data_IF_426003140287
#
_entry.id   IF_426003140287
#
_cell.length_a   1.000
_cell.length_b   1.000
_cell.length_c   1.000
_cell.angle_alpha   90.00
_cell.angle_beta   90.00
_cell.angle_gamma   90.00
#
_symmetry.space_group_name_H-M   'P 1'
#
loop_
_entity.id
_entity.type
_entity.pdbx_description
1 polymer ?
#
# COMPACT_ATOMS: atom_id res chain seq x y z
N UNK A 1 -4.08 -83.34 -0.05
CA UNK A 1 -3.34 -81.98 0.75
C UNK A 1 -2.55 -81.35 -0.89
N UNK A 2 -3.05 -80.63 -0.76
CA UNK A 2 -2.37 -79.24 -1.64
C UNK A 2 -3.31 -78.24 -1.89
N UNK A 3 -2.92 -76.55 -1.06
CA UNK A 3 -3.80 -75.68 -0.43
C UNK A 3 -4.30 -74.89 -1.46
N UNK A 4 -5.33 -74.27 -1.26
CA UNK A 4 -5.95 -73.30 -2.26
C UNK A 4 -5.51 -72.12 -1.69
N UNK A 5 -4.54 -71.13 -2.48
CA UNK A 5 -4.50 -70.05 -2.59
C UNK A 5 -5.30 -68.74 -3.03
N UNK A 6 -6.73 -68.27 -2.01
CA UNK A 6 -7.51 -67.50 -2.93
C UNK A 6 -6.99 -65.39 -2.22
N UNK A 7 -6.65 -65.32 -3.47
CA UNK A 7 -5.67 -63.72 -3.68
C UNK A 7 -7.03 -62.94 -3.95
N UNK A 8 -7.34 -62.11 -2.57
CA UNK A 8 -8.50 -60.91 -2.72
C UNK A 8 -8.00 -60.21 -3.30
N UNK A 9 -8.08 -59.58 -4.08
CA UNK A 9 -7.51 -58.06 -5.48
C UNK A 9 -8.33 -57.03 -4.61
N UNK A 10 -7.62 -56.27 -3.43
CA UNK A 10 -8.52 -55.16 -2.99
C UNK A 10 -8.44 -53.90 -4.18
N UNK A 11 -9.11 -53.83 -4.99
CA UNK A 11 -9.74 -52.66 -5.93
C UNK A 11 -9.78 -51.50 -5.04
N UNK A 12 -8.63 -50.54 -4.56
CA UNK A 12 -8.76 -49.23 -3.96
C UNK A 12 -9.36 -48.26 -4.93
N UNK A 13 -10.69 -48.20 -5.29
CA UNK A 13 -10.96 -47.07 -6.16
C UNK A 13 -10.42 -45.43 -5.30
N UNK A 14 -9.44 -45.08 -5.98
CA UNK A 14 -9.10 -43.91 -5.88
C UNK A 14 -10.39 -42.57 -6.84
N UNK A 15 -10.80 -41.87 -5.35
CA UNK A 15 -12.15 -40.82 -5.89
C UNK A 15 -11.02 -39.50 -5.76
N UNK A 16 -10.51 -39.11 -7.04
CA UNK A 16 -10.00 -38.48 -8.05
C UNK A 16 -11.17 -36.72 -7.37
N UNK A 17 -11.06 -36.40 -6.28
CA UNK A 17 -11.82 -35.55 -6.27
C UNK A 17 -11.51 -34.54 -7.23
N UNK A 18 -12.54 -33.82 -7.84
CA UNK A 18 -11.83 -32.64 -8.52
C UNK A 18 -12.04 -31.13 -7.71
N UNK A 19 -10.77 -30.97 -7.42
CA UNK A 19 -10.98 -29.58 -6.43
C UNK A 19 -11.27 -28.76 -7.61
N UNK A 20 -12.36 -28.35 -7.65
CA UNK A 20 -12.98 -26.88 -8.57
C UNK A 20 -13.20 -25.89 -6.83
N UNK A 21 -11.44 -25.48 -7.37
CA UNK A 21 -10.87 -24.00 -6.40
C UNK A 21 -11.98 -23.18 -6.77
N UNK A 22 -13.04 -23.05 -6.03
CA UNK A 22 -13.89 -21.58 -5.66
C UNK A 22 -12.24 -20.92 -5.09
N UNK A 23 -11.88 -20.27 -5.94
CA UNK A 23 -10.66 -18.66 -5.57
C UNK A 23 -12.07 -17.89 -5.00
N UNK A 24 -12.08 -17.53 -3.92
CA UNK A 24 -12.72 -16.41 -3.23
C UNK A 24 -12.63 -15.55 -3.57
N UNK A 25 -13.20 -15.64 -4.98
CA UNK A 25 -12.40 -13.77 -5.37
C UNK A 25 -12.87 -12.69 -4.35
N UNK A 26 -11.61 -12.20 -3.71
CA UNK A 26 -11.66 -11.31 -3.18
C UNK A 26 -11.95 -9.96 -3.65
N UNK A 27 -13.20 -9.84 -2.95
CA UNK A 27 -14.04 -8.50 -3.16
C UNK A 27 -13.32 -6.83 -3.29
N UNK A 28 -12.56 -6.59 -3.77
CA UNK A 28 -11.63 -5.29 -4.27
C UNK A 28 -10.92 -5.33 -4.42
N UNK A 29 -9.67 -4.36 -4.72
CA UNK A 29 -8.33 -4.24 -5.00
C UNK A 29 -7.44 -4.56 -4.14
N UNK A 30 -6.35 -5.29 -4.56
CA UNK A 30 -5.65 -5.59 -3.97
C UNK A 30 -4.24 -4.38 -3.75
N UNK A 31 -3.08 -4.62 -2.88
CA UNK A 31 -2.17 -3.93 -3.18
C UNK A 31 -1.01 -4.71 -3.47
N UNK A 32 -1.06 -6.09 -3.86
CA UNK A 32 0.26 -7.22 -3.82
C UNK A 32 0.97 -7.03 -3.07
N UNK A 33 2.48 -7.04 -4.13
CA UNK A 33 4.13 -7.24 -3.41
C UNK A 33 4.04 -5.57 -2.92
N UNK A 34 2.66 -4.70 -3.17
CA UNK A 34 3.42 -3.13 -2.93
C UNK A 34 2.62 -3.16 -0.94
N UNK A 35 2.15 -4.16 -0.80
CA UNK A 35 1.55 -4.01 0.77
C UNK A 35 2.57 -4.34 1.50
N UNK A 36 4.02 -4.74 1.56
CA UNK A 36 5.03 -4.72 2.42
C UNK A 36 5.19 -3.30 2.70
N UNK A 37 5.22 -2.12 1.76
CA UNK A 37 6.31 -1.25 1.71
C UNK A 37 4.99 -0.14 2.30
N UNK A 38 5.46 0.68 3.15
CA UNK A 38 4.55 1.98 3.29
C UNK A 38 4.88 3.23 2.84
N UNK A 39 6.41 3.59 1.80
CA UNK A 39 6.47 4.45 0.73
C UNK A 39 7.09 3.84 -0.58
N UNK A 40 6.33 3.87 -1.25
CA UNK A 40 6.70 3.60 -2.74
C UNK A 40 7.03 5.44 -3.74
N UNK A 41 7.85 5.24 -4.20
CA UNK A 41 8.57 6.12 -4.78
C UNK A 41 9.16 5.73 -5.99
N UNK A 42 8.62 6.18 -7.22
CA UNK A 42 8.44 5.96 -8.75
C UNK A 42 10.21 6.12 -9.14
N UNK A 43 10.10 5.78 -10.64
CA UNK A 43 11.27 6.01 -11.29
C UNK A 43 11.41 7.59 -11.53
N UNK A 44 12.07 8.38 -11.20
CA UNK A 44 12.87 9.76 -11.73
C UNK A 44 14.52 9.70 -10.98
N UNK A 45 15.08 10.88 -11.65
CA UNK A 45 16.31 11.19 -11.45
C UNK A 45 16.08 12.48 -10.06
N UNK A 46 15.13 11.99 -9.38
CA UNK A 46 15.21 13.04 -7.94
C UNK A 46 15.27 12.34 -6.91
N UNK A 47 14.89 12.84 -6.06
CA UNK A 47 14.80 12.55 -4.32
C UNK A 47 13.79 12.57 -3.78
N UNK A 48 13.47 11.46 -2.94
CA UNK A 48 12.70 11.31 -1.89
C UNK A 48 13.12 11.79 -0.54
N UNK A 49 12.99 13.26 -0.40
CA UNK A 49 13.31 14.07 0.83
C UNK A 49 12.25 13.74 1.79
N UNK A 50 13.15 12.95 3.46
CA UNK A 50 12.40 12.59 4.59
C UNK A 50 13.24 13.54 5.81
N UNK A 51 12.62 14.74 6.20
CA UNK A 51 12.61 15.23 7.40
C UNK A 51 11.70 15.31 8.35
N UNK A 52 12.34 15.44 9.87
CA UNK A 52 12.10 15.22 11.13
C UNK A 52 10.95 14.44 11.05
N UNK A 53 10.27 12.75 11.93
CA UNK A 53 9.20 12.04 11.82
C UNK A 53 9.93 10.67 11.83
N UNK A 54 8.74 9.82 12.03
CA UNK A 54 8.85 8.58 11.59
C UNK A 54 8.45 7.34 10.49
N UNK A 55 8.84 6.44 9.46
CA UNK A 55 8.01 6.06 9.04
C UNK A 55 8.61 4.60 9.22
N UNK A 56 6.85 3.67 9.61
CA UNK A 56 7.11 2.28 10.13
C UNK A 56 6.93 1.58 8.61
N UNK A 57 7.88 0.62 8.60
CA UNK A 57 7.29 0.25 7.22
C UNK A 57 8.39 0.03 6.46
N UNK A 58 8.48 -0.68 5.45
CA UNK A 58 9.35 -0.39 4.14
C UNK A 58 9.21 0.83 3.45
N UNK A 59 10.25 0.87 2.88
CA UNK A 59 10.52 1.88 1.45
C UNK A 59 11.00 1.43 0.20
N UNK A 60 10.18 1.51 -0.59
CA UNK A 60 10.33 1.12 -2.20
C UNK A 60 10.75 2.42 -2.95
N UNK A 61 12.23 2.51 -3.68
CA UNK A 61 12.43 4.04 -4.70
C UNK A 61 13.22 3.12 -5.96
N UNK A 62 12.27 3.49 -7.30
CA UNK A 62 12.12 3.76 -8.52
C UNK A 62 13.77 3.79 -8.70
N UNK A 63 14.62 3.25 -9.40
CA UNK A 63 15.98 3.77 -9.63
C UNK A 63 15.71 4.57 -10.69
N UNK A 64 16.75 5.29 -11.06
CA UNK A 64 17.62 6.35 -10.33
C UNK A 64 17.61 7.03 -8.94
N UNK A 65 16.21 7.03 -8.14
CA UNK A 65 16.33 7.99 -7.01
C UNK A 65 16.74 8.18 -6.21
N UNK A 66 17.01 8.90 -5.43
CA UNK A 66 18.42 8.80 -4.02
C UNK A 66 16.96 9.08 -3.11
N UNK A 67 17.37 8.45 -1.60
CA UNK A 67 17.10 8.49 -0.28
C UNK A 67 17.60 9.84 0.01
N UNK A 68 17.18 10.72 1.10
CA UNK A 68 17.82 11.77 2.09
C UNK A 68 16.41 11.70 3.11
N UNK A 69 17.64 11.52 4.32
CA UNK A 69 16.89 10.96 5.56
C UNK A 69 17.63 12.60 6.84
N UNK A 70 17.12 13.31 6.65
CA UNK A 70 17.41 14.12 7.91
C UNK A 70 16.51 14.45 9.32
N UNK A 71 17.52 14.05 10.50
CA UNK A 71 16.42 14.10 11.57
C UNK A 71 14.98 13.21 11.48
N UNK A 72 15.12 12.27 10.45
CA UNK A 72 13.68 11.25 10.43
C UNK A 72 13.97 9.87 10.80
N UNK A 73 13.70 9.05 11.22
CA UNK A 73 13.72 7.63 11.65
C UNK A 73 12.78 6.93 11.03
N UNK A 74 13.71 5.69 10.11
CA UNK A 74 12.62 4.60 9.30
C UNK A 74 12.56 3.61 10.40
N UNK A 75 11.84 2.95 10.29
CA UNK A 75 11.58 1.38 11.25
C UNK A 75 11.21 0.54 10.18
N UNK A 76 12.18 0.00 9.42
CA UNK A 76 12.15 -1.00 8.14
C UNK A 76 13.23 -0.74 7.22
N UNK A 77 12.90 -1.49 6.45
CA UNK A 77 13.98 -1.38 4.92
C UNK A 77 13.74 -0.29 4.09
N UNK A 78 15.57 0.15 3.73
CA UNK A 78 14.90 0.68 2.47
C UNK A 78 15.31 0.29 1.66
N UNK A 79 14.95 0.19 0.27
CA UNK A 79 15.22 -0.76 -1.17
C UNK A 79 15.00 -0.25 -2.35
N UNK A 80 15.97 -0.56 -3.19
CA UNK A 80 16.02 0.30 -4.58
C UNK A 80 15.89 -0.74 -5.49
N UNK A 81 14.91 -0.77 -6.51
CA UNK A 81 14.51 -1.13 -8.14
C UNK A 81 15.68 -1.56 -8.34
N UNK A 82 16.56 -0.38 -8.98
CA UNK A 82 17.77 -0.70 -9.70
C UNK A 82 19.23 -0.81 -8.85
N UNK A 83 20.22 -0.45 -9.57
CA UNK A 83 22.00 -0.23 -9.59
C UNK A 83 21.89 1.27 -8.42
N UNK A 84 21.50 1.38 -7.39
CA UNK A 84 21.92 1.99 -6.69
C UNK A 84 23.35 1.96 -6.81
N UNK A 85 24.29 2.92 -7.05
CA UNK A 85 25.82 2.33 -6.96
C UNK A 85 26.41 2.01 -5.64
N UNK A 86 26.42 0.79 -5.19
CA UNK A 86 26.71 0.16 -3.75
C UNK A 86 28.33 1.21 -3.61
N UNK A 87 28.90 1.91 -4.00
CA UNK A 87 29.65 3.13 -3.79
C UNK A 87 28.87 4.20 -3.24
N UNK A 88 28.56 3.90 -1.66
CA UNK A 88 28.34 5.12 -0.97
C UNK A 88 26.39 4.78 -0.36
N UNK A 89 26.20 3.51 -0.21
CA UNK A 89 25.66 2.88 0.67
C UNK A 89 25.64 2.86 2.34
N UNK A 90 27.11 3.02 2.35
CA UNK A 90 26.73 4.00 3.97
C UNK A 90 26.42 5.32 4.10
N UNK A 91 25.55 5.08 5.14
CA UNK A 91 25.43 6.55 5.63
C UNK A 91 26.20 7.46 5.53
N UNK A 92 26.59 7.76 4.63
CA UNK A 92 27.66 9.23 4.49
C UNK A 92 27.04 10.35 5.75
N UNK A 93 27.49 10.73 6.36
CA UNK A 93 27.54 11.87 7.51
C UNK A 93 27.36 12.93 6.88
N UNK A 94 28.14 13.66 6.42
CA UNK A 94 28.40 14.86 5.65
C UNK A 94 27.79 15.21 4.45
N UNK A 95 26.61 15.86 4.45
CA UNK A 95 25.87 16.12 3.28
C UNK A 95 27.07 16.92 1.94
N UNK A 96 27.11 16.82 0.96
CA UNK A 96 27.46 17.07 -0.10
C UNK A 96 29.03 16.21 -0.68
N UNK A 97 29.35 15.23 0.37
CA UNK A 97 30.63 14.51 -0.08
C UNK A 97 30.32 13.19 -1.21
N UNK A 98 30.54 13.49 -2.47
CA UNK A 98 29.98 11.97 -3.32
C UNK A 98 29.38 11.68 -2.97
N UNK A 99 27.78 11.52 -3.17
CA UNK A 99 26.55 10.83 -2.37
C UNK A 99 26.59 9.96 -3.37
N UNK A 100 26.21 8.59 -2.50
CA UNK A 100 25.51 7.65 -3.12
C UNK A 100 23.93 7.72 -2.94
N UNK A 101 23.12 6.80 -3.40
CA UNK A 101 21.59 7.33 -3.67
C UNK A 101 21.14 7.03 -2.31
N UNK A 102 21.99 7.08 -0.99
CA UNK A 102 20.71 7.12 0.49
C UNK A 102 21.77 8.30 1.12
N UNK A 103 21.38 8.41 1.85
CA UNK A 103 22.06 9.59 2.87
C UNK A 103 21.48 9.53 3.99
N UNK A 104 21.65 10.16 5.45
CA UNK A 104 20.96 10.33 6.23
C UNK A 104 22.28 10.93 7.58
N UNK A 105 21.54 11.91 8.04
CA UNK A 105 21.69 13.26 8.64
C UNK A 105 21.30 14.04 9.54
N UNK A 106 21.51 14.47 10.19
CA UNK A 106 20.57 15.07 11.73
C UNK A 106 20.45 14.34 12.54
N UNK A 107 21.21 13.13 13.02
CA UNK A 107 20.93 12.20 13.72
C UNK A 107 19.35 10.99 13.41
N UNK A 108 19.45 10.83 12.12
CA UNK A 108 18.34 10.37 11.32
C UNK A 108 19.00 8.85 11.51
N UNK A 109 17.69 7.88 11.36
CA UNK A 109 17.89 6.62 11.51
C UNK A 109 17.37 5.62 10.72
N UNK A 110 17.94 4.56 10.41
CA UNK A 110 17.59 3.65 9.34
C UNK A 110 17.70 2.32 10.16
N UNK A 111 16.60 1.48 10.79
CA UNK A 111 16.74 0.13 11.82
C UNK A 111 17.40 -1.01 11.10
N UNK A 112 16.53 -1.07 9.51
CA UNK A 112 16.67 -2.54 8.86
C UNK A 112 17.74 -2.19 7.56
N UNK A 113 17.43 -3.06 6.76
CA UNK A 113 18.46 -3.40 5.36
C UNK A 113 18.12 -2.03 4.78
N UNK A 114 19.37 -1.64 4.24
CA UNK A 114 19.31 -0.91 2.83
C UNK A 114 20.04 -1.81 1.76
N UNK A 115 18.83 -2.12 0.78
CA UNK A 115 19.02 -3.30 -0.37
C UNK A 115 18.78 -2.38 -1.79
N UNK A 116 19.84 -2.99 -2.55
CA UNK A 116 19.84 -2.60 -4.02
C UNK A 116 19.34 -3.41 -4.77
N UNK A 117 18.73 -2.99 -6.21
CA UNK A 117 18.09 -4.29 -7.05
C UNK A 117 17.25 -4.80 -6.91
N UNK A 118 16.37 -4.48 -5.85
CA UNK A 118 15.52 -5.11 -5.72
C UNK A 118 14.01 -5.84 -6.96
N UNK A 119 13.98 -7.18 -6.75
CA UNK A 119 12.44 -6.97 -7.92
C UNK A 119 11.46 -6.72 -7.66
N UNK A 120 11.00 -7.03 -6.29
CA UNK A 120 9.73 -6.70 -5.21
C UNK A 120 9.94 -5.42 -5.58
N UNK A 121 10.23 -3.87 -5.59
CA UNK A 121 10.19 -2.70 -5.28
C UNK A 121 9.78 -2.55 -6.92
N UNK A 122 10.45 -3.41 -8.17
CA UNK A 122 10.31 -3.31 -9.04
C UNK A 122 9.04 -3.48 -9.49
N UNK A 123 8.41 -4.46 -9.01
CA UNK A 123 7.10 -5.26 -9.43
C UNK A 123 5.79 -4.50 -8.91
N UNK A 124 6.41 -4.08 -7.58
CA UNK A 124 5.17 -3.56 -6.73
C UNK A 124 5.07 -2.32 -7.50
N UNK A 125 6.20 -1.51 -7.86
CA UNK A 125 6.00 0.09 -8.80
C UNK A 125 4.96 -0.30 -10.04
N UNK A 126 5.24 -1.45 -11.01
CA UNK A 126 4.28 -1.63 -12.11
C UNK A 126 3.42 -2.12 -11.91
N UNK A 127 2.77 -2.56 -10.11
CA UNK A 127 1.64 -3.22 -9.77
C UNK A 127 0.80 -1.84 -9.74
N UNK A 128 1.40 -0.95 -8.80
CA UNK A 128 0.72 0.14 -8.50
C UNK A 128 0.12 1.06 -9.65
N UNK A 129 1.08 1.02 -10.66
CA UNK A 129 0.76 1.89 -12.05
C UNK A 129 -0.07 1.44 -12.68
N UNK A 130 -0.17 -0.02 -13.14
CA UNK A 130 -1.11 -0.93 -13.49
C UNK A 130 -2.97 -0.94 -12.79
N UNK A 131 -2.61 -0.52 -11.42
CA UNK A 131 -3.68 -0.12 -10.61
C UNK A 131 -4.37 1.04 -10.37
N UNK A 132 -3.88 1.63 -10.37
CA UNK A 132 -4.26 3.47 -10.48
C UNK A 132 -4.45 3.66 -11.89
N UNK A 133 -4.34 3.16 -13.21
CA UNK A 133 -4.55 3.05 -14.22
C UNK A 133 -5.81 2.74 -15.11
N UNK A 134 -5.95 1.22 -13.88
CA UNK A 134 -7.20 0.51 -14.42
C UNK A 134 -8.41 0.99 -13.51
N UNK A 135 -8.26 1.53 -12.33
CA UNK A 135 -9.15 1.75 -11.74
C UNK A 135 -9.27 3.06 -11.77
N UNK A 136 -8.78 4.35 -12.40
CA UNK A 136 -8.83 5.47 -12.42
C UNK A 136 -9.84 5.63 -14.21
N UNK A 137 -10.07 4.67 -14.71
CA UNK A 137 -10.88 4.48 -15.57
C UNK A 137 -12.20 4.03 -15.35
N UNK A 138 -12.37 3.83 -14.29
CA UNK A 138 -13.64 3.44 -13.55
C UNK A 138 -15.02 4.37 -13.15
N UNK A 139 -15.89 4.70 -13.35
CA UNK A 139 -17.03 5.86 -13.30
C UNK A 139 -17.18 5.37 -11.70
N UNK A 140 -17.07 6.55 -10.93
CA UNK A 140 -17.72 6.46 -9.59
C UNK A 140 -19.10 7.51 -9.63
N UNK A 141 -19.95 6.96 -8.31
CA UNK A 141 -20.61 7.77 -7.89
C UNK A 141 -19.55 9.16 -7.47
N UNK A 142 -20.30 10.35 -7.88
CA UNK A 142 -19.99 11.52 -7.80
C UNK A 142 -19.68 12.22 -6.32
N UNK A 143 -18.48 12.98 -5.57
CA UNK A 143 -17.87 13.15 -4.70
C UNK A 143 -17.33 14.92 -4.72
N UNK A 144 -17.76 15.42 -3.60
CA UNK A 144 -16.73 16.73 -3.40
C UNK A 144 -16.45 16.59 -1.79
N UNK A 145 -15.01 17.06 -1.50
CA UNK A 145 -14.23 16.80 -0.19
C UNK A 145 -13.83 18.12 -0.14
N UNK A 146 -14.86 19.19 0.34
CA UNK A 146 -14.54 20.32 0.75
C UNK A 146 -14.50 20.93 2.00
N UNK A 147 -15.28 19.88 2.45
CA UNK A 147 -16.07 20.25 4.15
C UNK A 147 -15.85 19.16 5.08
N UNK A 148 -16.46 18.72 6.25
CA UNK A 148 -16.03 17.88 7.27
C UNK A 148 -17.33 16.66 6.31
N UNK A 149 -17.63 15.61 5.89
CA UNK A 149 -19.00 14.76 5.83
C UNK A 149 -18.44 13.19 6.16
N UNK A 150 -19.43 12.37 6.02
CA UNK A 150 -19.70 11.15 6.06
C UNK A 150 -19.89 10.59 4.73
N UNK A 151 -18.50 9.45 4.22
CA UNK A 151 -19.08 8.42 2.93
C UNK A 151 -19.70 7.49 3.78
N UNK A 152 -20.91 6.96 2.84
CA UNK A 152 -20.79 5.42 3.25
C UNK A 152 -20.35 4.39 2.20
N UNK A 153 -19.66 3.89 2.49
CA UNK A 153 -18.64 2.84 1.58
C UNK A 153 -19.88 2.25 0.60
N UNK A 154 -20.87 1.84 0.85
CA UNK A 154 -22.01 1.10 0.02
C UNK A 154 -23.03 2.07 -1.11
N UNK A 155 -22.59 3.13 -0.64
CA UNK A 155 -22.73 4.10 -1.46
C UNK A 155 -22.08 4.74 -2.75
N UNK A 156 -21.15 3.77 -2.61
CA UNK A 156 -20.29 4.12 -4.34
C UNK A 156 -20.85 3.35 -5.36
N UNK A 157 -20.19 3.40 -6.37
CA UNK A 157 -20.61 2.24 -7.78
C UNK A 157 -19.85 1.60 -7.64
N UNK A 158 -20.54 0.37 -7.38
CA UNK A 158 -20.01 -1.08 -6.92
C UNK A 158 -19.47 -1.47 -8.68
N UNK A 159 -17.77 -1.39 -8.62
CA UNK A 159 -17.55 -2.51 -9.80
C UNK A 159 -17.52 -3.70 -9.55
N UNK A 160 -16.34 -4.33 -10.99
CA UNK A 160 -16.73 -5.87 -11.61
C UNK A 160 -16.20 -6.89 -10.38
N UNK A 161 -15.32 -6.22 -9.53
CA UNK A 161 -13.94 -6.14 -8.72
C UNK A 161 -14.97 -6.44 -7.43
N UNK A 162 -15.25 -5.77 -7.36
CA UNK A 162 -16.32 -5.46 -5.39
C UNK A 162 -15.44 -4.29 -4.75
N UNK A 163 -15.03 -3.00 -5.54
CA UNK A 163 -14.70 -1.99 -5.17
C UNK A 163 -16.29 -1.09 -4.97
N UNK A 164 -16.07 -0.63 -4.18
CA UNK A 164 -17.25 0.75 -3.98
C UNK A 164 -16.27 2.20 -4.66
N UNK A 165 -17.08 2.57 -6.08
CA UNK A 165 -15.82 3.72 -6.63
C UNK A 165 -16.43 4.92 -6.43
N UNK A 166 -15.74 6.27 -6.01
CA UNK A 166 -16.08 7.27 -5.95
C UNK A 166 -15.18 7.98 -6.97
N UNK A 167 -15.99 9.44 -7.46
CA UNK A 167 -14.99 10.05 -8.53
C UNK A 167 -15.24 11.19 -7.41
N UNK A 168 -13.90 11.69 -6.84
CA UNK A 168 -13.93 13.70 -6.52
C UNK A 168 -13.29 14.44 -7.47
N UNK A 169 -13.91 15.49 -8.13
CA UNK A 169 -13.47 16.12 -8.61
C UNK A 169 -13.06 17.40 -8.43
N UNK A 170 -13.02 17.60 -6.78
CA UNK A 170 -12.36 18.94 -6.09
C UNK A 170 -12.32 18.35 -4.22
N UNK A 171 -11.31 18.30 -4.04
CA UNK A 171 -10.58 17.98 -3.12
C UNK A 171 -9.45 19.23 -2.02
N UNK A 172 -10.04 19.20 -0.89
CA UNK A 172 -9.87 20.82 -0.41
C UNK A 172 -10.48 20.29 1.15
N UNK A 173 -9.73 19.59 2.27
CA UNK A 173 -10.18 19.32 3.34
C UNK A 173 -8.72 20.55 3.81
N UNK A 174 -9.64 21.22 4.69
CA UNK A 174 -8.86 22.16 5.71
C UNK A 174 -8.88 21.42 7.05
N UNK A 175 -7.78 21.90 7.98
CA UNK A 175 -7.43 21.27 9.03
C UNK A 175 -8.61 21.08 10.05
N UNK A 176 -9.43 21.82 9.57
CA UNK A 176 -10.81 21.79 11.12
C UNK A 176 -12.02 20.34 9.96
N UNK A 177 -11.45 19.97 8.87
CA UNK A 177 -12.31 18.93 8.28
C UNK A 177 -12.09 17.92 8.23
N UNK A 178 -12.92 16.75 8.69
CA UNK A 178 -13.20 15.66 9.24
C UNK A 178 -13.91 14.77 8.40
N UNK A 179 -12.95 14.07 7.42
CA UNK A 179 -13.80 13.01 6.34
C UNK A 179 -13.81 11.96 7.00
N UNK A 180 -15.07 11.09 7.33
CA UNK A 180 -15.14 9.91 7.89
C UNK A 180 -15.43 9.02 6.44
N UNK A 181 -15.17 7.54 6.19
CA UNK A 181 -15.46 6.91 5.58
C UNK A 181 -16.23 5.90 6.46
N UNK A 182 -17.13 4.92 6.27
CA UNK A 182 -17.71 4.61 7.04
C UNK A 182 -18.13 3.26 6.48
N UNK A 183 -17.39 2.29 6.38
CA UNK A 183 -17.67 0.81 6.20
C UNK A 183 -17.90 -0.79 6.42
N UNK A 184 -17.82 -1.67 6.32
CA UNK A 184 -17.67 -2.73 7.11
C UNK A 184 -16.11 -3.22 6.79
N UNK A 185 -15.85 -4.21 7.60
CA UNK A 185 -14.57 -5.19 7.36
C UNK A 185 -14.47 -5.81 6.26
N UNK A 186 -15.25 -6.12 4.99
CA UNK A 186 -15.14 -6.76 4.08
C UNK A 186 -15.40 -5.69 2.74
N UNK A 187 -15.67 -4.42 2.84
CA UNK A 187 -15.83 -3.08 1.79
C UNK A 187 -14.47 -2.39 1.56
N UNK A 188 -14.53 -2.63 0.25
CA UNK A 188 -13.08 -1.59 -0.34
C UNK A 188 -13.27 -0.50 -1.09
N UNK A 189 -13.22 0.75 -0.65
CA UNK A 189 -13.44 1.99 -1.52
C UNK A 189 -12.30 2.52 -2.18
N UNK A 190 -12.53 3.14 -3.44
CA UNK A 190 -11.36 3.70 -4.38
C UNK A 190 -12.32 5.32 -4.25
N UNK A 191 -11.78 6.04 -3.72
CA UNK A 191 -11.80 7.76 -4.37
C UNK A 191 -10.79 7.88 -5.74
N UNK A 192 -11.28 8.03 -6.81
CA UNK A 192 -10.34 8.49 -8.19
C UNK A 192 -10.44 9.84 -7.99
N UNK A 193 -9.50 10.81 -7.91
CA UNK A 193 -9.42 12.03 -7.83
C UNK A 193 -8.98 12.62 -9.03
N UNK A 194 -9.69 13.55 -9.59
CA UNK A 194 -9.03 14.12 -10.71
C UNK A 194 -8.94 15.29 -10.48
N UNK A 195 -8.71 16.42 -9.31
CA UNK A 195 -8.91 17.53 -8.98
C UNK A 195 -6.95 17.74 -9.33
N UNK A 196 -6.33 18.27 -9.76
CA UNK A 196 -5.46 18.76 -10.36
C UNK A 196 -4.23 19.23 -9.54
N UNK A 197 -5.15 19.56 -7.82
CA UNK A 197 -4.06 19.74 -6.67
C UNK A 197 -4.91 19.96 -5.10
N UNK A 198 -5.18 18.09 -5.28
CA UNK A 198 -5.95 17.88 -4.32
C UNK A 198 -5.31 17.98 -2.49
N UNK A 199 -6.00 18.83 -2.04
CA UNK A 199 -5.12 18.93 -0.50
C UNK A 199 -6.31 18.18 0.59
N UNK A 200 -4.99 17.30 1.04
CA UNK A 200 -5.66 16.67 2.08
C UNK A 200 -5.34 17.15 3.84
N UNK A 201 -5.79 18.05 3.89
CA UNK A 201 -5.08 18.76 5.50
C UNK A 201 -6.20 18.60 6.29
N UNK A 202 -7.48 17.87 6.36
CA UNK A 202 -7.96 17.04 7.34
C UNK A 202 -7.53 15.63 7.88
N UNK A 203 -8.31 16.04 9.03
CA UNK A 203 -8.68 14.01 9.39
C UNK A 203 -9.34 13.28 8.57
N UNK A 204 -8.74 12.16 8.32
CA UNK A 204 -9.94 11.22 7.63
C UNK A 204 -9.36 9.89 8.61
N UNK A 205 -11.25 9.39 8.54
CA UNK A 205 -11.70 8.65 9.90
C UNK A 205 -12.31 7.09 8.91
N UNK A 206 -11.67 5.92 9.89
CA UNK A 206 -12.90 4.91 9.33
C UNK A 206 -13.43 4.50 10.14
N UNK A 207 -14.79 3.86 10.15
CA UNK A 207 -15.59 3.57 11.04
C UNK A 207 -16.70 2.42 10.19
N UNK A 208 -16.96 1.78 11.23
CA UNK A 208 -17.59 0.40 10.42
C UNK A 208 -17.23 -1.43 10.48
N UNK A 209 -15.39 -0.87 10.68
CA UNK A 209 -14.51 -1.92 10.62
C UNK A 209 -13.69 -2.28 9.46
N UNK A 210 -14.02 -0.93 8.35
CA UNK A 210 -12.96 -1.26 7.47
C UNK A 210 -11.89 -0.73 7.84
N UNK A 211 -11.04 -1.03 7.03
CA UNK A 211 -9.17 -0.58 7.37
C UNK A 211 -8.86 0.16 6.17
N UNK A 212 -7.60 0.82 6.62
CA UNK A 212 -6.72 2.14 5.49
C UNK A 212 -6.37 1.14 4.77
N UNK A 213 -6.01 -0.17 4.32
CA UNK A 213 -5.34 -1.17 3.40
C UNK A 213 -6.67 -1.32 2.18
N UNK A 214 -8.19 -0.60 3.05
CA UNK A 214 -9.30 -0.61 2.18
C UNK A 214 -9.73 0.24 1.46
N UNK A 215 -8.74 1.32 1.94
CA UNK A 215 -9.42 2.74 1.17
C UNK A 215 -8.32 3.39 0.57
N UNK A 216 -8.41 3.51 -0.78
CA UNK A 216 -7.83 3.87 -1.84
C UNK A 216 -7.71 5.23 -2.42
N UNK A 217 -7.06 6.35 -2.00
CA UNK A 217 -7.26 7.58 -2.87
C UNK A 217 -6.09 7.64 -4.08
N UNK A 218 -6.76 7.30 -5.33
CA UNK A 218 -6.11 7.29 -6.42
C UNK A 218 -5.92 8.52 -7.04
N UNK A 219 -4.88 9.49 -7.60
CA UNK A 219 -4.42 10.52 -7.77
C UNK A 219 -4.39 9.65 -9.23
N UNK A 220 -5.18 10.05 -10.30
CA UNK A 220 -4.96 9.32 -11.49
C UNK A 220 -4.93 10.43 -12.78
N UNK A 221 -4.33 10.21 -14.19
CA UNK A 221 -4.02 10.72 -15.25
C UNK A 221 -2.95 11.21 -15.65
N UNK A 222 -2.54 11.81 -16.63
CA UNK A 222 -1.16 12.02 -16.63
C UNK A 222 -0.21 10.92 -17.52
N UNK A 223 0.86 10.65 -17.54
CA UNK A 223 1.43 9.99 -18.54
C UNK A 223 2.00 9.08 -17.53
N UNK A 224 1.90 7.35 -17.71
CA UNK A 224 2.26 6.80 -16.93
C UNK A 224 3.79 5.87 -17.68
N UNK A 225 4.24 6.49 -18.97
CA UNK A 225 5.59 6.19 -19.24
C UNK A 225 6.40 6.81 -19.31
N UNK A 226 6.20 8.36 -18.97
CA UNK A 226 7.02 9.33 -18.35
C UNK A 226 6.98 9.99 -17.19
N UNK A 227 5.93 9.53 -16.17
CA UNK A 227 5.44 9.84 -15.05
C UNK A 227 5.08 11.11 -14.85
N UNK A 228 4.52 11.77 -15.50
CA UNK A 228 4.42 13.45 -15.66
C UNK A 228 2.83 13.90 -15.62
N UNK A 229 2.44 15.22 -15.32
CA UNK A 229 1.25 15.60 -15.54
C UNK A 229 -0.02 15.24 -15.11
N UNK A 230 0.24 14.18 -13.94
CA UNK A 230 -0.72 14.12 -12.85
C UNK A 230 -1.04 15.13 -12.11
N UNK A 231 -1.89 14.71 -11.16
CA UNK A 231 -2.13 15.95 -9.99
C UNK A 231 -1.10 16.35 -9.12
N UNK A 232 -0.89 17.19 -8.34
CA UNK A 232 -0.06 17.46 -7.07
C UNK A 232 -0.45 17.50 -5.82
N UNK A 233 -0.61 15.82 -4.90
CA UNK A 233 -1.08 15.71 -4.26
C UNK A 233 -0.22 16.25 -2.98
N UNK A 234 -1.14 16.74 -1.70
CA UNK A 234 -0.76 17.21 -0.69
C UNK A 234 -1.65 16.59 0.51
N UNK A 235 -0.68 16.25 1.57
CA UNK A 235 -0.95 16.13 2.61
C UNK A 235 -0.31 16.63 3.98
N UNK A 236 -1.36 18.04 4.15
CA UNK A 236 -1.02 18.64 5.50
C UNK A 236 -1.95 18.97 6.82
N UNK A 237 -1.88 17.91 7.22
CA UNK A 237 -3.31 17.60 8.48
C UNK A 237 -2.92 18.19 9.87
N UNK A 238 -1.78 18.67 9.75
CA UNK A 238 -1.25 19.59 11.11
C UNK A 238 -1.04 18.56 12.48
N UNK A 239 -0.41 17.69 11.91
CA UNK A 239 -0.54 16.65 12.96
C UNK A 239 -1.75 15.41 13.04
N UNK A 240 -2.76 15.59 12.67
CA UNK A 240 -3.55 14.92 12.78
C UNK A 240 -3.67 13.79 11.72
N UNK A 241 -4.59 12.84 12.12
CA UNK A 241 -4.23 11.31 11.38
C UNK A 241 -5.40 10.59 10.14
N UNK A 242 -4.73 11.11 8.92
CA UNK A 242 -5.01 10.79 7.92
C UNK A 242 -4.84 9.09 7.82
N UNK A 243 -6.04 7.88 7.16
CA UNK A 243 -6.26 6.66 7.49
C UNK A 243 -6.18 6.58 5.76
N UNK A 244 -5.27 5.51 4.96
CA UNK A 244 -5.78 5.23 3.94
C UNK A 244 -4.48 4.91 2.82
N UNK A 245 -4.64 4.49 1.75
CA UNK A 245 -3.24 4.71 0.89
C UNK A 245 -3.71 5.76 -0.03
N UNK A 246 -2.54 6.70 -0.28
CA UNK A 246 -2.26 6.88 -1.28
C UNK A 246 -2.13 7.50 -2.06
N UNK A 247 -2.26 7.19 -3.63
CA UNK A 247 -1.47 6.85 -4.69
C UNK A 247 -1.78 8.12 -5.94
N UNK A 248 -0.98 8.33 -6.36
CA UNK A 248 -0.32 9.47 -7.41
C UNK A 248 0.97 9.06 -7.89
N UNK A 249 0.70 7.65 -9.53
CA UNK A 249 1.78 7.39 -9.82
C UNK A 249 2.60 9.25 -11.10
N UNK A 250 1.74 9.92 -11.36
CA UNK A 250 2.37 10.89 -12.18
C UNK A 250 2.38 11.85 -12.13
N UNK A 251 2.25 12.59 -10.64
CA UNK A 251 2.26 13.96 -10.08
C UNK A 251 3.11 14.08 -8.92
N UNK A 252 3.54 15.13 -8.44
CA UNK A 252 3.87 15.63 -7.27
C UNK A 252 3.61 15.29 -6.74
N UNK A 253 4.19 14.82 -5.08
CA UNK A 253 3.51 14.00 -3.83
C UNK A 253 4.29 14.69 -2.54
N UNK A 254 3.57 15.35 -2.31
CA UNK A 254 4.31 16.17 -0.68
C UNK A 254 3.59 15.80 0.69
N UNK A 255 4.03 15.59 1.54
CA UNK A 255 3.51 15.46 3.15
C UNK A 255 3.98 15.91 4.20
N UNK A 256 3.37 17.06 4.93
CA UNK A 256 4.02 18.20 5.42
C UNK A 256 3.36 17.75 7.07
N UNK A 257 3.89 18.07 7.22
CA UNK A 257 3.75 17.84 9.22
C UNK A 257 2.98 17.39 9.93
N UNK A 258 2.44 15.62 9.18
CA UNK A 258 1.50 14.89 9.26
C UNK A 258 1.59 13.83 10.11
N UNK A 259 0.38 13.21 10.34
CA UNK A 259 0.36 11.96 10.47
C UNK A 259 -0.49 10.53 9.61
N UNK A 260 -0.15 9.87 8.89
CA UNK A 260 -0.43 8.79 7.97
C UNK A 260 -0.50 7.59 8.60
N UNK A 261 -1.73 6.98 8.92
CA UNK A 261 -1.76 5.71 9.36
C UNK A 261 -2.55 4.83 7.62
N UNK A 262 -1.43 4.43 6.80
CA UNK A 262 -1.59 4.19 5.52
C UNK A 262 -0.46 3.70 4.80
N UNK A 263 -0.52 4.03 3.38
CA UNK A 263 0.60 4.27 2.48
C UNK A 263 0.59 5.75 1.41
N UNK A 264 2.17 5.88 1.09
CA UNK A 264 1.96 7.00 0.12
C UNK A 264 2.89 6.67 -0.97
N UNK A 265 2.09 6.44 -2.18
CA UNK A 265 2.68 5.72 -2.97
C UNK A 265 2.56 6.60 -4.05
N UNK A 266 3.72 6.43 -5.14
CA UNK A 266 3.41 7.48 -6.43
C UNK A 266 4.91 8.16 -6.62
N UNK A 267 4.79 9.54 -7.04
CA UNK A 267 5.95 10.39 -7.07
C UNK A 267 6.08 10.16 -8.46
N UNK A 268 6.21 11.98 -9.43
CA UNK A 268 6.46 12.18 -10.34
C UNK A 268 8.46 12.74 -10.89
N UNK A 269 8.33 13.05 -11.94
CA UNK A 269 9.74 13.66 -11.80
C UNK A 269 9.82 15.10 -11.17
N UNK A 270 9.54 14.96 -10.20
CA UNK A 270 9.72 15.98 -9.26
C UNK A 270 10.30 15.39 -7.82
N UNK A 271 10.96 16.16 -7.01
CA UNK A 271 10.98 15.72 -5.46
C UNK A 271 9.72 15.48 -4.72
N UNK A 272 9.67 14.02 -4.38
CA UNK A 272 8.73 13.63 -2.99
C UNK A 272 9.31 13.55 -1.74
N UNK A 273 8.68 14.88 -1.08
CA UNK A 273 8.73 15.32 -0.13
C UNK A 273 7.76 14.66 1.15
N UNK A 274 8.46 14.29 2.60
CA UNK A 274 7.85 14.11 3.55
C UNK A 274 8.79 14.51 4.45
N UNK A 275 7.98 16.18 5.00
CA UNK A 275 8.92 16.99 6.12
C UNK A 275 8.18 17.03 6.98
N UNK A 276 8.40 18.26 8.03
CA UNK A 276 8.34 18.85 9.09
C UNK A 276 8.10 17.88 10.18
N UNK A 277 7.88 16.72 10.64
CA UNK A 277 7.46 15.87 11.54
C UNK A 277 6.43 14.84 10.97
N UNK A 278 6.88 14.22 9.41
CA UNK A 278 5.76 13.43 9.00
C UNK A 278 5.83 12.15 9.63
N UNK A 279 4.75 11.35 10.48
CA UNK A 279 4.80 9.87 10.44
C UNK A 279 3.60 9.03 9.67
N UNK A 280 4.07 7.89 9.15
CA UNK A 280 3.72 6.90 8.35
C UNK A 280 3.56 5.98 9.36
N UNK A 281 2.52 5.09 9.14
CA UNK A 281 2.56 3.78 9.49
C UNK A 281 1.73 3.01 8.85
N UNK A 282 2.39 1.98 7.92
CA UNK A 282 1.68 1.39 7.25
C UNK A 282 1.26 0.22 8.22
N UNK A 283 -0.11 -0.67 7.92
CA UNK A 283 -0.25 -1.76 8.03
C UNK A 283 0.69 -2.41 8.09
N UNK A 284 0.89 -3.39 9.25
CA UNK A 284 1.56 -4.52 9.51
C UNK A 284 0.45 -5.73 8.53
N UNK A 285 0.74 -6.09 7.31
CA UNK A 285 -0.18 -7.18 7.03
C UNK A 285 -0.40 -8.07 7.84
N UNK A 286 -1.75 -8.34 7.55
CA UNK A 286 -2.23 -9.57 8.46
C UNK A 286 -1.44 -10.53 8.19
N UNK A 287 -0.89 -11.28 9.60
CA UNK A 287 0.16 -12.32 9.66
C UNK A 287 -1.17 -13.63 8.94
N UNK A 288 -0.62 -14.58 8.04
CA UNK A 288 -1.57 -15.75 7.96
C UNK A 288 -2.37 -16.21 9.43
N UNK A 289 -2.00 -15.18 10.68
CA UNK A 289 -2.93 -16.28 11.52
C UNK A 289 -4.33 -16.68 11.84
N UNK A 290 -4.75 -15.91 10.86
CA UNK A 290 -6.33 -16.14 10.82
C UNK A 290 -6.97 -17.35 10.03
N UNK A 291 -5.59 -17.63 9.08
CA UNK A 291 -5.23 -18.94 8.40
C UNK A 291 -4.55 -20.04 9.27
N UNK A 292 -3.76 -19.80 9.88
CA UNK A 292 -3.44 -20.36 11.12
C UNK A 292 -4.24 -21.13 11.76
N UNK A 293 -5.20 -19.99 12.85
CA UNK A 293 -6.11 -20.87 13.75
C UNK A 293 -7.32 -21.21 12.76
N UNK A 294 -7.63 -20.53 11.54
CA UNK A 294 -8.84 -21.91 10.85
C UNK A 294 -8.13 -22.97 10.37
N UNK A 295 -6.96 -23.12 10.44
CA UNK A 295 -6.05 -24.76 9.95
C UNK A 295 -5.98 -25.07 11.51
N UNK A 296 -5.72 -24.20 12.26
CA UNK A 296 -5.97 -24.91 14.07
C UNK A 296 -6.99 -25.31 13.92
N UNK A 297 -8.35 -24.89 14.11
CA UNK A 297 -9.65 -25.47 14.19
C UNK A 297 -9.87 -26.74 13.73
N UNK A 298 -9.79 -26.64 12.31
CA UNK A 298 -9.87 -27.63 11.28
C UNK A 298 -9.29 -29.26 11.99
N UNK A 299 -7.82 -28.94 12.31
CA UNK A 299 -7.15 -30.03 12.22
C UNK A 299 -7.62 -30.42 14.27
N UNK A 300 -8.15 -29.70 15.03
CA UNK A 300 -8.73 -30.30 16.16
C UNK A 300 -10.15 -30.47 16.29
N UNK A 301 -10.88 -30.56 14.46
CA UNK A 301 -12.09 -31.16 14.51
C UNK A 301 -12.04 -32.39 13.91
N UNK A 302 -10.82 -32.72 13.14
CA UNK A 302 -11.09 -34.06 12.29
C UNK A 302 -9.85 -34.83 13.43
N UNK A 303 -9.04 -34.18 14.32
CA UNK A 303 -8.47 -35.37 15.79
C UNK A 303 -9.39 -35.83 16.90
N UNK A 304 -10.32 -35.24 17.32
CA UNK A 304 -11.76 -35.36 17.71
C UNK A 304 -12.41 -36.23 17.16
N UNK A 305 -12.79 -36.49 15.78
CA UNK A 305 -13.14 -37.67 15.16
C UNK A 305 -12.59 -38.84 15.14
N UNK A 306 -11.17 -38.67 14.95
CA UNK A 306 -10.23 -39.94 14.96
C UNK A 306 -10.36 -40.66 16.38
N UNK A 307 -10.74 -40.11 17.45
CA UNK A 307 -10.70 -40.47 19.08
C UNK A 307 -12.05 -41.68 19.19
N UNK A 308 -12.87 -41.14 18.23
CA UNK A 308 -14.02 -42.07 18.13
C UNK A 308 -14.47 -43.19 17.43
N UNK A 309 -13.10 -44.03 17.05
CA UNK A 309 -13.27 -45.06 16.37
C UNK A 309 -12.64 -46.10 16.68
#
# INVERSE_FOLDING_TARGET
MKSSLILRSICSTFAMAAYLGFQATCAGFSLDGASQFAVLSQYANNMLNFNNGTITGDIGLGSPRQFTASNGSVVGNVRFSGASSTSGLTPNPTPGSGTGPFTVSGGGTVSGNVVANDAGVTSALNYVNSLSQTLGGESGTALTLTSSQTINASSGMLDGSGNEVFTAASVNLNNASVLTINGSASDYVVINVTDNNPAFNGSINLTGGITDDHVLFNMYGGNYTTHTGGPTLTISNNGQTANGTFLDPNGGMQMNHSVLDGRFFGGDVANQQIVSGGFITAPVPEPGTASFLAFGLLSLLIARRSRKQ
#
